data_IF_339368805793
#
_entry.id   IF_339368805793
#
_cell.length_a   1.000
_cell.length_b   1.000
_cell.length_c   1.000
_cell.angle_alpha   90.00
_cell.angle_beta   90.00
_cell.angle_gamma   90.00
#
_symmetry.space_group_name_H-M   'P 1'
#
loop_
_entity.id
_entity.type
_entity.pdbx_description
1 polymer ?
#
# COMPACT_ATOMS: atom_id res chain seq x y z
N UNK A 1 -13.50 -14.45 28.12
CA UNK A 1 -12.44 -13.55 27.52
C UNK A 1 -11.21 -14.93 26.87
N UNK A 2 -11.65 -14.71 25.37
CA UNK A 2 -10.11 -15.56 25.13
C UNK A 2 -9.10 -14.83 24.83
N UNK A 3 -8.15 -15.82 24.63
CA UNK A 3 -6.70 -15.63 24.89
C UNK A 3 -6.12 -14.63 23.64
N UNK A 4 -7.15 -14.43 22.61
CA UNK A 4 -6.72 -13.75 21.37
C UNK A 4 -6.97 -11.82 22.00
N UNK A 5 -8.43 -12.20 22.73
CA UNK A 5 -8.70 -10.82 23.52
C UNK A 5 -7.63 -10.19 23.86
N UNK A 6 -6.93 -10.79 24.91
CA UNK A 6 -6.14 -10.45 25.50
C UNK A 6 -4.85 -10.25 24.60
N UNK A 7 -4.36 -10.95 23.75
CA UNK A 7 -2.92 -10.42 23.10
C UNK A 7 -3.32 -8.68 22.21
N UNK A 8 -4.68 -8.80 21.77
CA UNK A 8 -5.02 -7.45 20.81
C UNK A 8 -4.94 -6.21 21.89
N UNK A 9 -5.48 -6.55 23.00
CA UNK A 9 -5.79 -5.43 23.91
C UNK A 9 -4.38 -5.12 24.76
N UNK A 10 -3.13 -5.82 24.96
CA UNK A 10 -1.95 -5.37 25.30
C UNK A 10 -0.69 -5.06 23.65
N UNK A 11 -1.39 -5.57 22.69
CA UNK A 11 -0.81 -4.59 21.29
C UNK A 11 -1.26 -3.40 20.99
N UNK A 12 -2.87 -2.91 21.67
CA UNK A 12 -3.47 -1.84 21.29
C UNK A 12 -2.58 -1.01 22.40
N UNK A 13 -2.26 -1.08 23.51
CA UNK A 13 -1.31 -0.63 24.43
C UNK A 13 0.02 -0.05 24.44
N UNK A 14 0.21 -1.12 23.73
CA UNK A 14 1.72 -1.36 23.24
C UNK A 14 2.28 -0.11 22.18
N UNK A 15 1.39 0.09 21.45
CA UNK A 15 1.05 0.97 20.18
C UNK A 15 0.65 2.48 20.74
N UNK A 16 -0.06 2.82 21.29
CA UNK A 16 -0.31 4.27 22.03
C UNK A 16 0.56 4.55 23.22
N UNK A 17 1.42 3.30 23.91
CA UNK A 17 2.74 4.06 24.62
C UNK A 17 3.61 4.31 24.01
N UNK A 18 4.03 3.34 22.91
CA UNK A 18 4.86 3.83 21.62
C UNK A 18 5.03 4.51 20.98
N UNK A 19 4.13 5.33 20.29
CA UNK A 19 2.91 6.59 19.50
C UNK A 19 3.39 7.64 20.72
N UNK A 20 2.66 7.86 21.76
CA UNK A 20 3.25 8.98 22.73
C UNK A 20 4.45 9.34 22.92
N UNK A 21 5.61 8.74 23.36
CA UNK A 21 6.90 8.28 23.67
C UNK A 21 7.52 9.06 22.65
N UNK A 22 7.17 8.20 20.91
CA UNK A 22 7.81 8.78 19.82
C UNK A 22 7.81 10.28 20.00
N UNK A 23 6.46 10.57 19.82
CA UNK A 23 6.26 12.06 20.04
C UNK A 23 6.88 13.04 21.07
N UNK A 24 7.07 12.42 21.99
CA UNK A 24 8.53 13.16 22.99
C UNK A 24 6.83 13.53 24.11
N UNK A 25 5.56 12.97 24.09
CA UNK A 25 4.50 13.44 24.96
C UNK A 25 4.69 12.72 26.44
N UNK A 26 4.66 13.24 27.90
CA UNK A 26 3.99 12.89 28.97
C UNK A 26 3.16 11.98 28.61
N UNK A 27 2.47 11.52 29.86
CA UNK A 27 0.93 11.10 30.17
C UNK A 27 0.01 12.08 30.57
N UNK A 28 0.80 13.17 31.13
CA UNK A 28 -0.61 14.56 31.16
C UNK A 28 -0.62 15.19 29.80
N UNK A 29 0.63 15.26 28.65
CA UNK A 29 0.03 15.84 27.54
C UNK A 29 -0.96 14.60 26.72
N UNK A 30 -0.77 13.66 26.65
CA UNK A 30 -1.52 12.71 25.84
C UNK A 30 -3.19 12.73 26.49
N UNK A 31 -3.20 12.83 28.01
CA UNK A 31 -3.90 12.90 28.08
C UNK A 31 -5.19 13.90 28.26
N UNK A 32 -4.60 15.18 28.05
CA UNK A 32 -5.12 16.36 28.29
C UNK A 32 -5.59 16.58 26.75
N UNK A 33 -5.14 15.77 25.84
CA UNK A 33 -5.71 16.29 24.12
C UNK A 33 -6.59 14.91 23.82
N UNK A 34 -6.54 14.04 24.77
CA UNK A 34 -7.66 12.91 24.97
C UNK A 34 -9.27 13.25 25.99
N UNK A 35 -9.23 13.93 26.40
CA UNK A 35 -9.64 14.82 27.66
C UNK A 35 -9.82 13.45 28.72
N UNK A 36 -8.81 12.49 28.86
CA UNK A 36 -8.61 11.97 29.92
C UNK A 36 -7.48 12.50 31.04
N UNK A 37 -8.16 12.15 32.45
CA UNK A 37 -7.29 12.00 33.15
C UNK A 37 -6.03 11.13 32.65
N UNK A 38 -4.42 11.59 33.45
CA UNK A 38 -3.73 10.78 33.56
C UNK A 38 -3.57 9.85 34.02
N UNK A 39 -4.26 9.42 35.08
CA UNK A 39 -4.53 7.85 36.19
C UNK A 39 -5.35 7.51 35.35
N UNK A 40 -5.94 7.40 34.38
CA UNK A 40 -6.70 7.09 33.78
C UNK A 40 -5.77 6.01 32.48
N UNK A 41 -5.45 7.32 31.56
CA UNK A 41 -4.07 7.18 30.64
C UNK A 41 -3.05 6.02 31.33
N UNK A 42 -2.72 6.28 32.33
CA UNK A 42 -1.76 5.69 32.64
C UNK A 42 -2.13 4.01 33.24
N UNK A 43 -3.15 3.90 33.62
CA UNK A 43 -3.87 2.39 33.75
C UNK A 43 -4.20 1.83 32.39
N UNK A 44 -4.89 2.32 31.58
CA UNK A 44 -4.85 1.72 29.90
C UNK A 44 -3.28 1.66 29.47
N UNK A 45 -2.37 2.22 29.70
CA UNK A 45 -1.34 1.95 29.01
C UNK A 45 -0.64 0.46 30.02
N UNK A 46 -0.81 0.90 31.27
CA UNK A 46 -0.20 -0.79 32.41
C UNK A 46 -1.10 -1.78 32.18
N UNK A 47 -1.98 -2.02 31.32
CA UNK A 47 -3.25 -2.87 31.53
C UNK A 47 -4.43 -3.07 32.97
N UNK A 48 -4.48 -2.25 33.33
CA UNK A 48 -5.16 -2.36 34.84
C UNK A 48 -6.39 -1.83 34.61
N UNK A 49 -6.39 -1.13 33.29
CA UNK A 49 -7.91 -0.69 32.61
C UNK A 49 -8.01 -1.10 31.39
N UNK A 50 -9.07 -2.21 30.97
CA UNK A 50 -9.72 -1.68 29.52
C UNK A 50 -9.79 -0.40 28.95
N UNK A 51 -9.72 -0.89 27.92
CA UNK A 51 -9.93 0.97 26.89
C UNK A 51 -11.45 0.83 25.92
N UNK A 52 -12.20 1.57 26.58
CA UNK A 52 -13.49 2.13 26.17
C UNK A 52 -13.06 2.53 24.79
N UNK A 53 -14.25 2.36 23.45
CA UNK A 53 -14.24 2.75 22.66
C UNK A 53 -14.25 4.12 21.95
N UNK A 54 -15.00 4.70 22.76
CA UNK A 54 -15.07 5.85 23.10
C UNK A 54 -13.38 6.73 23.56
N UNK A 55 -13.16 6.14 24.07
CA UNK A 55 -11.65 6.33 24.61
C UNK A 55 -10.16 6.01 23.54
N UNK A 56 -10.66 5.16 23.14
CA UNK A 56 -10.13 4.91 22.34
C UNK A 56 -9.79 5.32 20.42
N UNK A 57 -11.06 5.98 20.33
CA UNK A 57 -10.93 7.06 19.60
C UNK A 57 -10.31 8.23 19.58
N UNK A 58 -10.50 8.91 21.02
CA UNK A 58 -10.16 10.04 21.54
C UNK A 58 -8.77 10.07 21.16
N UNK A 59 -7.77 8.53 21.72
CA UNK A 59 -6.55 8.52 22.07
C UNK A 59 -6.15 8.48 20.44
N UNK A 60 -6.57 7.67 19.19
CA UNK A 60 -5.96 7.78 18.12
C UNK A 60 -6.47 9.07 17.32
N UNK A 61 -7.19 10.06 17.47
CA UNK A 61 -6.97 11.50 17.44
C UNK A 61 -6.18 11.92 17.53
N UNK A 62 -6.13 11.87 18.67
CA UNK A 62 -4.92 12.88 19.61
C UNK A 62 -3.27 12.43 19.19
N UNK A 63 -2.74 10.84 18.64
CA UNK A 63 -2.16 10.54 18.30
C UNK A 63 -1.34 10.54 16.52
N UNK A 64 -2.95 10.70 16.39
CA UNK A 64 -2.75 10.79 14.65
C UNK A 64 -2.45 9.76 13.92
N UNK A 65 -3.50 8.72 14.52
CA UNK A 65 -3.52 7.25 13.55
C UNK A 65 -5.06 6.82 13.40
N UNK A 66 -5.24 5.99 13.18
CA UNK A 66 -6.49 5.19 12.85
C UNK A 66 -6.41 4.13 13.98
N UNK A 67 -8.25 3.74 14.07
CA UNK A 67 -8.59 2.51 15.11
C UNK A 67 -7.64 1.55 14.32
N UNK A 68 -7.79 1.26 12.90
CA UNK A 68 -7.54 0.07 12.40
C UNK A 68 -6.21 -0.07 12.60
N UNK A 69 -4.67 0.56 12.45
CA UNK A 69 -3.70 1.48 12.62
C UNK A 69 -3.41 0.58 14.32
N UNK A 70 -4.11 1.01 15.05
CA UNK A 70 -4.30 0.63 16.58
C UNK A 70 -3.96 -0.72 16.77
N UNK A 71 -5.23 -1.15 16.47
CA UNK A 71 -5.76 -2.91 16.03
C UNK A 71 -5.14 -3.86 14.91
N UNK A 72 -4.65 -3.36 14.22
CA UNK A 72 -4.18 -4.41 13.02
C UNK A 72 -3.16 -5.30 13.76
N UNK A 73 -2.98 -6.76 13.30
CA UNK A 73 -2.64 -7.67 13.98
C UNK A 73 -0.68 -7.59 13.59
N UNK A 74 -0.04 -7.45 14.52
CA UNK A 74 1.36 -7.90 14.18
C UNK A 74 1.68 -9.13 13.43
N UNK A 75 1.02 -10.25 13.72
CA UNK A 75 0.83 -11.87 12.92
C UNK A 75 1.13 -12.14 11.44
N UNK A 76 0.81 -10.99 11.11
CA UNK A 76 1.11 -11.05 9.31
C UNK A 76 2.56 -10.44 9.28
N UNK A 77 3.44 -10.37 9.90
CA UNK A 77 4.71 -9.19 9.97
C UNK A 77 5.61 -10.17 8.81
N UNK A 78 5.10 -10.29 7.43
CA UNK A 78 5.53 -10.34 6.41
C UNK A 78 6.37 -9.21 5.72
N UNK A 79 7.77 -8.45 6.69
CA UNK A 79 8.28 -7.25 6.30
C UNK A 79 8.93 -7.79 4.92
N UNK A 80 9.34 -8.59 4.23
CA UNK A 80 9.67 -9.24 2.82
C UNK A 80 8.48 -9.38 1.95
N UNK A 81 8.73 -8.87 1.34
CA UNK A 81 7.17 -8.65 -0.35
C UNK A 81 7.94 -9.89 -0.65
N UNK A 82 7.14 -10.95 -1.26
CA UNK A 82 7.33 -12.23 -1.87
C UNK A 82 7.12 -11.79 -3.44
N UNK A 83 7.77 -12.10 -4.25
CA UNK A 83 7.21 -11.91 -5.76
C UNK A 83 6.04 -12.81 -5.86
N UNK A 84 4.85 -12.53 -6.62
CA UNK A 84 3.91 -13.35 -7.67
C UNK A 84 4.82 -13.29 -9.20
N UNK A 85 5.03 -14.43 -9.56
CA UNK A 85 5.56 -14.91 -11.16
C UNK A 85 4.34 -15.50 -11.90
N UNK A 86 4.21 -14.68 -13.08
CA UNK A 86 2.90 -15.03 -14.13
C UNK A 86 4.31 -15.16 -15.59
N UNK A 87 4.29 -16.58 -15.44
CA UNK A 87 5.20 -16.95 -16.89
C UNK A 87 4.63 -16.45 -17.94
N UNK A 88 3.19 -17.39 -18.09
CA UNK A 88 2.57 -16.91 -19.32
C UNK A 88 2.33 -15.16 -19.95
N UNK A 89 2.21 -14.39 -18.88
CA UNK A 89 2.36 -12.87 -19.57
C UNK A 89 3.77 -12.63 -19.19
N UNK A 90 4.93 -13.30 -18.65
CA UNK A 90 6.34 -12.66 -18.74
C UNK A 90 6.59 -11.59 -17.69
N UNK A 91 5.21 -11.87 -16.30
CA UNK A 91 5.80 -10.84 -15.65
C UNK A 91 6.13 -11.20 -14.37
N UNK A 92 6.91 -10.62 -13.62
CA UNK A 92 7.03 -10.60 -11.88
C UNK A 92 6.47 -9.95 -11.26
N UNK A 93 5.48 -9.62 -10.22
CA UNK A 93 5.23 -8.63 -9.38
C UNK A 93 5.45 -8.86 -7.81
N UNK A 94 6.12 -7.29 -7.71
CA UNK A 94 5.73 -7.30 -6.57
C UNK A 94 5.10 -6.23 -5.56
N UNK A 95 3.58 -6.87 -4.41
CA UNK A 95 2.67 -5.87 -4.27
C UNK A 95 3.47 -5.28 -3.21
N UNK A 96 3.73 -3.45 -3.52
CA UNK A 96 4.31 -2.98 -2.33
C UNK A 96 3.39 -2.51 -1.31
N UNK A 97 2.19 -2.00 -1.20
CA UNK A 97 0.74 -1.16 -0.48
C UNK A 97 -0.13 -2.67 -0.08
N UNK A 98 -0.83 -2.34 0.71
CA UNK A 98 -1.57 -3.36 0.85
C UNK A 98 -3.10 -2.35 1.22
N UNK A 99 -2.81 -1.04 1.20
CA UNK A 99 -3.97 0.09 1.57
C UNK A 99 -5.34 0.34 -0.01
N UNK A 100 -6.39 -0.07 0.68
CA UNK A 100 -7.70 0.01 -0.63
C UNK A 100 -7.36 1.35 -1.40
N UNK A 101 -8.04 1.22 -2.61
CA UNK A 101 -7.99 2.36 -3.66
C UNK A 101 -6.71 2.80 -4.31
N UNK A 102 -5.74 2.37 -3.75
CA UNK A 102 -4.68 2.81 -4.91
C UNK A 102 -3.37 1.77 -4.66
N UNK A 103 -3.16 0.53 -5.72
CA UNK A 103 -1.71 -0.21 -5.50
C UNK A 103 -0.85 0.11 -6.23
N UNK A 104 0.41 -0.07 -5.48
CA UNK A 104 1.89 0.32 -5.50
C UNK A 104 2.50 -1.14 -6.03
N UNK A 105 2.93 -1.51 -7.19
CA UNK A 105 3.69 -2.55 -7.46
C UNK A 105 5.16 -2.45 -7.84
N UNK A 106 6.12 -3.07 -7.74
CA UNK A 106 7.54 -3.44 -8.59
C UNK A 106 6.59 -4.11 -9.56
N UNK A 107 7.29 -4.33 -10.47
CA UNK A 107 7.48 -5.34 -11.73
C UNK A 107 8.29 -5.36 -11.95
N UNK A 108 8.88 -6.35 -12.81
CA UNK A 108 9.67 -6.73 -13.82
C UNK A 108 9.24 -7.36 -15.21
N UNK A 109 9.10 -7.05 -15.96
CA UNK A 109 8.54 -7.10 -17.35
C UNK A 109 10.10 -7.87 -18.62
N UNK A 110 9.55 -9.19 -18.86
CA UNK A 110 10.11 -9.99 -19.18
C UNK A 110 9.28 -10.01 -21.49
N UNK A 111 8.38 -10.07 -21.73
CA UNK A 111 7.25 -9.80 -22.47
C UNK A 111 7.80 -8.15 -23.20
N UNK A 112 7.32 -8.30 -24.69
CA UNK A 112 7.57 -7.09 -25.66
C UNK A 112 6.48 -6.65 -25.07
N UNK A 113 6.06 -5.16 -25.79
CA UNK A 113 5.25 -4.57 -26.40
C UNK A 113 4.29 -5.42 -27.29
N UNK A 114 2.52 -5.59 -26.80
CA UNK A 114 1.98 -6.04 -28.13
C UNK A 114 2.23 -5.33 -29.47
N UNK A 115 2.22 -6.15 -30.50
CA UNK A 115 1.82 -5.58 -32.20
C UNK A 115 0.79 -5.31 -32.32
N UNK A 116 -0.42 -5.47 -31.78
CA UNK A 116 -1.52 -5.48 -32.42
C UNK A 116 -2.76 -4.45 -31.65
N UNK A 117 -3.54 -3.72 -32.33
CA UNK A 117 -4.41 -2.62 -31.44
C UNK A 117 -5.77 -3.54 -30.68
N UNK A 118 -5.38 -4.59 -31.16
CA UNK A 118 -7.10 -5.58 -30.21
C UNK A 118 -6.28 -6.29 -29.03
N UNK A 119 -4.92 -5.85 -28.80
CA UNK A 119 -4.20 -6.62 -27.24
C UNK A 119 -3.99 -5.11 -26.57
N UNK A 120 -4.48 -3.87 -26.66
CA UNK A 120 -4.71 -2.48 -25.92
C UNK A 120 -5.74 -2.67 -25.29
N UNK A 121 -5.57 -2.03 -24.16
CA UNK A 121 -6.68 -2.06 -23.19
C UNK A 121 -7.14 -0.45 -22.59
N UNK A 122 -8.63 -0.65 -22.52
CA UNK A 122 -8.96 0.77 -22.00
C UNK A 122 -10.12 0.45 -20.73
N UNK A 123 -9.44 1.36 -19.73
CA UNK A 123 -10.41 1.60 -18.59
C UNK A 123 -10.40 3.04 -17.80
N UNK A 124 -11.27 3.00 -16.90
CA UNK A 124 -11.45 4.84 -16.16
C UNK A 124 -10.27 4.50 -15.16
N UNK A 125 -9.60 5.94 -15.13
CA UNK A 125 -8.29 6.37 -14.16
C UNK A 125 -7.07 6.80 -14.95
N UNK A 126 -6.28 6.77 -14.22
CA UNK A 126 -5.26 7.16 -14.43
C UNK A 126 -3.66 6.25 -14.45
N UNK A 127 -3.08 5.97 -15.12
CA UNK A 127 -1.87 5.24 -14.52
C UNK A 127 -0.71 6.03 -14.64
N UNK A 128 0.68 5.84 -13.53
CA UNK A 128 1.62 6.47 -13.58
C UNK A 128 2.80 5.29 -13.23
N UNK A 129 3.96 4.92 -14.20
CA UNK A 129 5.09 4.61 -13.45
C UNK A 129 6.60 5.13 -13.71
N UNK A 130 7.35 4.56 -13.50
CA UNK A 130 8.74 4.92 -13.69
C UNK A 130 9.71 3.66 -13.78
N UNK A 131 10.57 3.73 -14.69
CA UNK A 131 11.42 2.89 -15.01
C UNK A 131 12.88 2.27 -13.92
N UNK A 132 13.29 1.87 -13.45
CA UNK A 132 14.39 1.50 -12.26
C UNK A 132 15.24 1.06 -13.04
N UNK A 133 14.70 0.32 -14.49
CA UNK A 133 15.81 -0.76 -14.97
C UNK A 133 15.66 -0.81 -16.68
N UNK A 134 16.12 -1.00 -17.20
CA UNK A 134 15.89 -1.44 -18.64
C UNK A 134 15.09 0.04 -19.63
N UNK A 135 14.41 -0.54 -20.60
CA UNK A 135 13.67 0.72 -21.40
C UNK A 135 11.69 -0.48 -21.51
N UNK A 136 10.84 0.73 -21.42
CA UNK A 136 9.69 0.11 -21.71
C UNK A 136 8.82 1.21 -23.02
N UNK A 137 8.42 0.05 -23.43
CA UNK A 137 7.58 0.84 -24.77
C UNK A 137 6.72 1.08 -24.15
N UNK A 138 5.85 1.97 -24.17
CA UNK A 138 4.66 2.41 -24.08
C UNK A 138 3.13 2.35 -25.12
N UNK A 139 2.81 1.99 -25.73
CA UNK A 139 1.44 2.06 -26.48
C UNK A 139 0.55 2.80 -26.07
N UNK A 140 0.13 4.04 -26.77
CA UNK A 140 -1.14 5.15 -26.06
C UNK A 140 -1.59 5.60 -27.24
N UNK A 141 -2.79 5.03 -27.82
CA UNK A 141 -3.15 5.38 -29.00
C UNK A 141 -2.23 4.79 -30.27
N UNK A 142 -2.21 5.84 -31.21
CA UNK A 142 -1.35 5.58 -32.59
C UNK A 142 0.52 5.88 -32.22
N UNK A 143 0.68 6.04 -30.83
CA UNK A 143 1.94 6.48 -30.16
C UNK A 143 2.78 5.07 -29.77
N UNK A 144 3.84 5.60 -29.75
CA UNK A 144 4.85 4.48 -29.87
C UNK A 144 5.72 5.15 -28.71
N UNK A 145 5.99 5.23 -27.70
CA UNK A 145 6.72 5.85 -27.24
C UNK A 145 7.87 4.96 -25.66
N UNK A 146 8.83 5.38 -26.01
CA UNK A 146 9.87 4.44 -24.93
C UNK A 146 10.21 5.08 -23.97
N UNK A 147 9.87 4.85 -22.62
CA UNK A 147 10.43 5.25 -21.04
C UNK A 147 11.56 5.01 -20.97
N UNK A 148 12.55 5.42 -21.02
CA UNK A 148 13.95 5.17 -20.49
C UNK A 148 14.13 4.65 -19.02
N UNK A 149 15.27 4.05 -18.27
CA UNK A 149 15.75 4.19 -17.15
C UNK A 149 15.96 5.77 -16.14
N UNK A 150 15.08 5.71 -15.21
CA UNK A 150 15.00 7.08 -14.60
C UNK A 150 13.77 7.87 -14.93
N UNK A 151 13.41 7.48 -16.23
CA UNK A 151 11.91 8.26 -16.70
C UNK A 151 10.60 7.84 -16.01
N UNK A 152 9.92 8.97 -16.20
CA UNK A 152 8.24 8.29 -15.63
C UNK A 152 6.95 8.61 -16.42
N UNK A 153 6.24 7.55 -16.76
CA UNK A 153 5.22 8.10 -18.09
C UNK A 153 3.85 8.24 -16.82
N UNK A 154 2.97 9.20 -17.29
CA UNK A 154 1.58 9.29 -16.58
C UNK A 154 0.65 9.43 -17.61
N UNK A 155 -0.56 8.61 -17.81
CA UNK A 155 -1.24 9.06 -19.00
C UNK A 155 -3.01 8.25 -18.43
N UNK A 156 -4.12 8.73 -19.26
CA UNK A 156 -5.50 8.57 -18.86
C UNK A 156 -5.37 7.11 -19.64
N UNK A 157 -5.86 6.23 -18.95
CA UNK A 157 -5.82 4.73 -19.12
C UNK A 157 -7.90 4.93 -19.86
N UNK A 158 -8.16 6.17 -20.22
CA UNK A 158 -9.86 6.29 -21.72
C UNK A 158 -8.89 6.01 -23.02
N UNK A 159 -7.23 6.01 -22.79
CA UNK A 159 -6.42 6.17 -24.52
C UNK A 159 -6.22 4.75 -24.13
N UNK A 160 -6.58 3.79 -25.53
CA UNK A 160 -5.94 2.39 -25.50
C UNK A 160 -4.57 2.42 -25.44
N UNK A 161 -4.31 1.43 -24.36
CA UNK A 161 -2.96 1.45 -24.30
C UNK A 161 -2.28 -0.38 -23.57
N UNK A 162 -1.06 0.09 -23.73
CA UNK A 162 -0.74 -0.93 -22.95
C UNK A 162 1.21 -1.12 -23.05
N UNK A 163 1.80 -1.65 -22.19
CA UNK A 163 2.97 -1.45 -22.04
C UNK A 163 4.23 -2.71 -22.15
N UNK A 164 5.04 -2.91 -22.50
CA UNK A 164 6.28 -4.26 -22.62
C UNK A 164 7.46 -3.76 -22.03
N UNK A 165 8.57 -4.60 -22.38
CA UNK A 165 9.87 -4.35 -22.61
C UNK A 165 10.65 -4.14 -23.74
N UNK A 166 11.51 -3.35 -23.83
CA UNK A 166 12.14 -2.98 -25.12
C UNK A 166 13.39 -3.58 -25.00
N UNK A 167 14.26 -4.07 -25.71
CA UNK A 167 15.85 -5.47 -26.25
C UNK A 167 16.36 -5.96 -24.92
N UNK A 168 14.95 -6.12 -24.00
CA UNK A 168 15.46 -7.06 -23.41
C UNK A 168 14.38 -7.02 -21.87
N UNK A 169 14.64 -7.54 -20.32
CA UNK A 169 13.91 -6.98 -19.60
C UNK A 169 14.40 -5.71 -18.89
N UNK A 170 12.65 -4.95 -18.45
CA UNK A 170 12.19 -4.25 -17.87
C UNK A 170 11.79 -4.01 -16.45
N UNK A 171 12.09 -3.56 -15.68
CA UNK A 171 11.76 -2.67 -14.04
C UNK A 171 11.31 -1.84 -14.09
N UNK A 172 9.74 -1.81 -13.61
CA UNK A 172 9.31 -0.21 -12.93
C UNK A 172 8.34 -0.54 -11.84
N UNK A 173 8.49 0.68 -11.15
CA UNK A 173 7.57 1.07 -10.41
C UNK A 173 5.91 1.52 -10.73
N UNK A 174 4.94 0.78 -10.51
CA UNK A 174 3.56 1.76 -11.43
C UNK A 174 2.59 1.60 -9.71
N UNK A 175 2.06 2.83 -10.10
CA UNK A 175 0.92 3.21 -9.45
C UNK A 175 -0.75 3.01 -10.37
N UNK A 176 -1.11 2.34 -9.77
CA UNK A 176 -2.55 1.58 -10.09
C UNK A 176 -3.68 1.78 -9.38
N UNK A 177 -4.87 2.41 -10.07
CA UNK A 177 -6.63 2.69 -9.68
C UNK A 177 -7.09 1.46 -9.50
N UNK A 178 -7.81 0.84 -8.83
CA UNK A 178 -8.77 -0.70 -8.38
C UNK A 178 -8.85 -0.91 -10.13
N UNK A 179 -9.08 0.11 -11.35
CA UNK A 179 -9.52 -0.75 -12.30
C UNK A 179 -8.05 -1.06 -12.85
N UNK A 180 -7.08 -0.11 -12.83
CA UNK A 180 -5.67 -0.65 -13.78
C UNK A 180 -5.11 -1.75 -12.99
N UNK A 181 -5.16 -1.97 -11.44
CA UNK A 181 -5.30 -3.25 -10.71
C UNK A 181 -5.45 -4.67 -11.09
N UNK A 182 -6.73 -4.38 -11.44
CA UNK A 182 -7.58 -5.48 -12.40
C UNK A 182 -7.29 -6.21 -13.60
N UNK A 183 -6.65 -4.88 -14.30
CA UNK A 183 -6.50 -5.26 -15.80
C UNK A 183 -5.11 -5.81 -16.28
N UNK A 184 -3.87 -5.21 -15.16
CA UNK A 184 -2.90 -5.08 -15.61
C UNK A 184 -2.23 -6.50 -14.50
N UNK A 185 -2.69 -6.22 -13.19
CA UNK A 185 -1.91 -7.11 -12.17
C UNK A 185 -2.52 -8.23 -12.02
N UNK A 186 -4.00 -8.82 -11.78
CA UNK A 186 -4.99 -9.56 -11.72
C UNK A 186 -4.85 -11.30 -13.01
N UNK A 187 -4.28 -12.09 -12.66
CA UNK A 187 -4.62 -12.89 -13.74
C UNK A 187 -5.83 -12.93 -14.39
N UNK A 188 -6.36 -13.15 -15.95
CA UNK A 188 -7.64 -13.38 -16.41
C UNK A 188 -7.77 -14.61 -15.63
N UNK A 189 -9.44 -14.60 -15.31
CA UNK A 189 -10.17 -15.24 -14.73
C UNK A 189 -10.41 -16.50 -15.98
#
# INVERSE_FOLDING_TARGET
MTQEDGELDALVRMRIRSLRVAMGWSLDELAARCYLSPSTLSRIETGHRRIGLDQLTAIARALGTTLDQLVESTADDNVVIRPRHDGERGITTWMLNREPGVTVAKMRITRTAPAGAADLKVHPGREWFTVLSGTVVLLLGDRRILVETGQAAEFSTMIPHAFGAHDGPAEIIGIFDHNGERTHLRPAD
#
